data_IF_475818385356
#
_entry.id   IF_475818385356
#
_cell.length_a   1.000
_cell.length_b   1.000
_cell.length_c   1.000
_cell.angle_alpha   90.00
_cell.angle_beta   90.00
_cell.angle_gamma   90.00
#
_symmetry.space_group_name_H-M   'P 1'
#
loop_
_entity.id
_entity.type
_entity.pdbx_description
1 polymer ?
#
# COMPACT_ATOMS: atom_id res chain seq x y z
N UNK A 1 4.27 3.63 -28.85
CA UNK A 1 4.29 4.26 -26.97
C UNK A 1 4.01 4.99 -26.82
N UNK A 2 2.85 5.37 -25.67
CA UNK A 2 1.89 6.58 -25.57
C UNK A 2 2.77 7.18 -24.70
N UNK A 3 3.16 8.40 -24.84
CA UNK A 3 4.35 9.68 -24.01
C UNK A 3 3.21 10.10 -23.32
N UNK A 4 4.29 9.92 -21.77
CA UNK A 4 3.43 10.47 -20.77
C UNK A 4 4.00 11.75 -19.99
N UNK A 5 3.81 12.87 -19.76
CA UNK A 5 4.51 13.49 -18.92
C UNK A 5 4.78 13.61 -17.76
N UNK A 6 6.24 13.45 -17.32
CA UNK A 6 6.16 13.03 -15.92
C UNK A 6 6.78 14.32 -15.21
N UNK A 7 6.58 14.70 -14.37
CA UNK A 7 7.33 16.19 -13.59
C UNK A 7 8.86 15.62 -13.21
N UNK A 8 9.70 16.56 -13.52
CA UNK A 8 10.91 16.34 -13.58
C UNK A 8 11.52 15.96 -12.36
N UNK A 9 10.62 16.29 -11.20
CA UNK A 9 11.45 15.83 -10.24
C UNK A 9 11.13 14.47 -9.68
N UNK A 10 9.95 14.09 -9.91
CA UNK A 10 9.41 12.56 -10.21
C UNK A 10 10.54 11.48 -11.02
N UNK A 11 10.84 12.96 -12.55
CA UNK A 11 11.78 11.38 -13.08
C UNK A 11 12.84 11.35 -12.84
N UNK A 12 13.24 12.27 -11.53
CA UNK A 12 14.94 11.48 -11.47
C UNK A 12 14.61 10.99 -10.01
N UNK A 13 14.15 10.74 -9.31
CA UNK A 13 13.31 9.98 -7.95
C UNK A 13 13.23 8.40 -8.68
N UNK A 14 12.54 8.38 -9.70
CA UNK A 14 12.17 6.95 -10.61
C UNK A 14 13.65 6.49 -11.18
N UNK A 15 14.30 7.30 -11.49
CA UNK A 15 15.62 7.33 -12.43
C UNK A 15 16.28 6.67 -11.00
N UNK A 16 16.94 7.41 -9.84
CA UNK A 16 17.36 6.77 -8.45
C UNK A 16 16.90 5.34 -8.39
N UNK A 17 15.69 5.20 -8.45
CA UNK A 17 14.98 4.18 -7.80
C UNK A 17 15.35 3.05 -8.93
N UNK A 18 14.87 3.24 -10.04
CA UNK A 18 15.38 1.93 -11.33
C UNK A 18 16.62 1.68 -11.17
N UNK A 19 17.96 2.60 -11.01
CA UNK A 19 19.18 1.99 -10.45
C UNK A 19 19.57 1.40 -9.45
N UNK A 20 19.06 1.69 -8.43
CA UNK A 20 18.88 0.53 -6.78
C UNK A 20 18.31 -0.38 -7.15
N UNK A 21 17.81 -0.82 -8.28
CA UNK A 21 16.82 -1.98 -8.51
C UNK A 21 18.13 -2.59 -9.33
N UNK A 22 18.73 -2.20 -9.99
CA UNK A 22 19.78 -2.50 -11.51
C UNK A 22 18.71 -2.72 -12.32
N UNK A 23 17.65 -1.97 -12.81
CA UNK A 23 16.58 -2.15 -13.71
C UNK A 23 16.60 -0.55 -14.80
N UNK A 24 16.18 -0.82 -15.81
CA UNK A 24 15.92 0.10 -16.88
C UNK A 24 14.81 1.09 -16.06
N UNK A 25 14.76 2.62 -16.42
CA UNK A 25 13.73 3.15 -16.23
C UNK A 25 12.31 2.79 -16.59
N UNK A 26 12.46 2.26 -17.82
CA UNK A 26 10.75 2.02 -18.67
C UNK A 26 10.41 0.93 -17.91
N UNK A 27 11.16 -0.30 -17.71
CA UNK A 27 11.08 -1.49 -16.90
C UNK A 27 10.59 -1.39 -15.17
N UNK A 28 11.15 -0.12 -14.61
CA UNK A 28 10.84 0.55 -13.52
C UNK A 28 9.54 0.78 -13.19
N UNK A 29 8.88 1.68 -14.24
CA UNK A 29 7.99 2.14 -14.62
C UNK A 29 6.72 0.90 -14.82
N UNK A 30 6.95 0.10 -16.00
CA UNK A 30 6.05 -1.04 -16.28
C UNK A 30 5.28 -1.37 -15.35
N UNK A 31 6.39 -2.01 -14.85
CA UNK A 31 6.39 -2.82 -13.13
C UNK A 31 5.89 -1.88 -12.34
N UNK A 32 5.89 -0.77 -11.65
CA UNK A 32 5.17 -0.16 -10.53
C UNK A 32 3.74 -0.14 -11.18
N UNK A 33 3.74 0.51 -12.73
CA UNK A 33 2.25 0.59 -13.17
C UNK A 33 1.24 -0.97 -12.97
N UNK A 34 2.03 -2.07 -13.46
CA UNK A 34 1.31 -2.66 -13.33
C UNK A 34 0.70 -3.52 -12.13
N UNK A 35 1.93 -3.70 -11.12
CA UNK A 35 1.74 -3.27 -9.59
C UNK A 35 0.67 -2.46 -8.97
N UNK A 36 0.80 -1.46 -9.35
CA UNK A 36 -0.63 -0.39 -8.86
C UNK A 36 -1.80 -0.46 -9.26
N UNK A 37 -1.97 -0.84 -10.68
CA UNK A 37 -3.29 -1.28 -11.40
C UNK A 37 -3.96 -2.36 -10.80
N UNK A 38 -2.89 -3.42 -10.80
CA UNK A 38 -3.78 -4.96 -10.27
C UNK A 38 -4.02 -4.81 -8.53
N UNK A 39 -3.17 -4.13 -7.83
CA UNK A 39 -3.30 -3.84 -6.28
C UNK A 39 -5.20 -3.21 -6.51
N UNK A 40 -4.99 -1.83 -7.58
CA UNK A 40 -6.07 -1.08 -7.53
C UNK A 40 -7.61 -1.58 -7.85
N UNK A 41 -7.35 -2.83 -9.17
CA UNK A 41 -8.24 -3.19 -9.89
C UNK A 41 -9.03 -4.41 -8.72
N UNK A 42 -7.93 -5.11 -7.90
CA UNK A 42 -8.40 -6.41 -7.22
C UNK A 42 -9.28 -5.52 -5.57
N UNK A 43 -8.91 -4.32 -5.30
CA UNK A 43 -9.40 -3.86 -4.29
C UNK A 43 -11.06 -3.14 -4.94
N UNK A 44 -11.12 -2.67 -6.39
CA UNK A 44 -12.37 -2.41 -6.43
C UNK A 44 -13.51 -3.82 -6.98
N UNK A 45 -12.73 -4.90 -6.79
CA UNK A 45 -13.50 -6.11 -6.68
C UNK A 45 -14.20 -7.02 -6.23
N UNK A 46 -13.12 -6.68 -4.57
CA UNK A 46 -13.35 -7.23 -3.27
C UNK A 46 -14.27 -6.61 -2.19
N UNK A 47 -15.28 -6.13 -2.87
CA UNK A 47 -16.54 -5.20 -2.48
C UNK A 47 -16.78 -5.19 -1.08
N UNK A 48 -16.94 -6.56 -0.27
CA UNK A 48 -17.47 -6.87 1.00
C UNK A 48 -16.46 -7.13 2.26
N UNK A 49 -14.86 -7.18 2.07
CA UNK A 49 -14.26 -6.69 2.73
C UNK A 49 -13.60 -5.32 3.66
N UNK A 50 -13.73 -4.40 3.03
CA UNK A 50 -12.83 -3.22 3.63
C UNK A 50 -13.31 -3.08 4.80
N UNK A 51 -14.23 -3.40 5.55
CA UNK A 51 -14.43 -3.05 6.96
C UNK A 51 -13.86 -3.90 7.90
N UNK A 52 -13.56 -4.81 7.53
CA UNK A 52 -12.59 -6.38 8.03
C UNK A 52 -11.14 -6.33 8.17
N UNK A 53 -10.60 -5.47 7.18
CA UNK A 53 -8.94 -5.66 7.01
C UNK A 53 -8.58 -3.40 7.13
N UNK A 54 -8.32 -3.93 8.62
CA UNK A 54 -7.71 -2.81 8.69
C UNK A 54 -6.26 -3.03 8.15
N UNK A 55 -6.02 -2.68 6.68
CA UNK A 55 -5.22 -2.00 6.45
C UNK A 55 -4.43 -1.09 7.19
N UNK A 56 -3.28 -1.19 8.30
CA UNK A 56 -3.02 -0.32 8.54
C UNK A 56 -1.77 0.30 7.91
N UNK A 57 -2.19 1.31 6.80
CA UNK A 57 -1.11 2.06 5.81
C UNK A 57 -0.21 2.45 7.20
N UNK A 58 1.24 1.93 7.28
CA UNK A 58 1.90 1.95 7.65
C UNK A 58 3.09 2.81 6.76
N UNK A 59 2.71 3.92 7.07
CA UNK A 59 3.32 5.61 6.35
C UNK A 59 3.08 6.58 6.95
N UNK A 60 2.68 6.39 8.55
CA UNK A 60 2.44 7.78 9.52
C UNK A 60 1.23 8.25 10.13
N UNK A 61 0.62 7.74 10.70
CA UNK A 61 -0.71 8.51 11.51
C UNK A 61 -1.51 7.49 12.25
N UNK A 62 -1.26 7.30 13.34
CA UNK A 62 -2.45 7.19 14.15
C UNK A 62 -3.67 6.53 14.14
N UNK A 63 -4.16 5.49 14.03
CA UNK A 63 -5.42 4.46 14.21
C UNK A 63 -5.75 4.78 15.40
N UNK A 64 -6.65 5.77 15.51
CA UNK A 64 -7.92 6.03 16.57
C UNK A 64 -8.39 5.23 17.28
N UNK A 65 -8.75 4.24 17.23
CA UNK A 65 -9.93 3.07 17.52
C UNK A 65 -9.03 1.86 17.89
N UNK A 66 -8.60 1.45 17.19
CA UNK A 66 -7.60 -0.23 17.42
C UNK A 66 -7.35 -0.70 18.95
N UNK A 67 -7.36 0.10 19.84
CA UNK A 67 -6.98 -0.04 21.35
C UNK A 67 -8.07 -0.19 21.99
N UNK A 68 -9.64 -0.06 21.81
CA UNK A 68 -10.36 -0.37 22.50
C UNK A 68 -11.13 -1.87 22.11
N UNK A 69 -10.96 -2.54 20.36
CA UNK A 69 -10.82 -4.12 20.16
C UNK A 69 -10.17 -4.59 20.77
N UNK A 70 -9.19 -4.14 20.46
CA UNK A 70 -7.80 -4.74 21.32
C UNK A 70 -7.96 -5.05 22.59
N UNK A 71 -8.25 -4.39 23.64
CA UNK A 71 -8.70 -4.13 25.15
C UNK A 71 -9.91 -5.69 25.76
N UNK A 72 -10.51 -5.68 24.46
CA UNK A 72 -11.90 -6.31 24.66
C UNK A 72 -11.30 -7.78 24.45
N UNK A 73 -10.61 -8.12 23.64
CA UNK A 73 -9.82 -9.28 23.37
C UNK A 73 -9.18 -9.83 24.50
N UNK A 74 -8.48 -9.02 25.00
CA UNK A 74 -7.49 -9.55 25.98
C UNK A 74 -8.23 -9.63 27.24
N UNK A 75 -9.25 -8.74 27.65
CA UNK A 75 -10.29 -8.95 28.85
C UNK A 75 -10.82 -10.22 28.85
N UNK A 76 -11.37 -10.89 27.58
CA UNK A 76 -11.87 -11.93 27.35
C UNK A 76 -11.39 -13.45 27.93
N UNK A 77 -9.71 -13.07 26.97
CA UNK A 77 -8.50 -13.66 27.61
C UNK A 77 -8.23 -13.90 29.25
N UNK A 78 -8.40 -12.75 29.71
CA UNK A 78 -7.78 -13.11 31.34
C UNK A 78 -8.88 -13.34 31.90
N UNK A 79 -10.28 -13.16 31.63
CA UNK A 79 -11.58 -14.14 32.15
C UNK A 79 -11.54 -15.70 32.12
N UNK A 80 -10.63 -16.33 31.11
CA UNK A 80 -10.88 -17.54 31.39
C UNK A 80 -9.59 -18.84 32.08
N UNK A 81 -9.02 -17.87 32.91
CA UNK A 81 -8.11 -18.45 33.99
C UNK A 81 -8.74 -18.46 35.34
#
# INVERSE_FOLDING_TARGET
MKSLRIDPELEKRLQRAAAVKGESLSEFIRRAAAERADTTLLVSEGGDFDDVLGIVRGGGGRARRTGAAFADLVAEGAAKE
#
